data_IF_272686795523
#
_entry.id   IF_272686795523
#
_cell.length_a   1.000
_cell.length_b   1.000
_cell.length_c   1.000
_cell.angle_alpha   90.00
_cell.angle_beta   90.00
_cell.angle_gamma   90.00
#
_symmetry.space_group_name_H-M   'P 1'
#
loop_
_entity.id
_entity.type
_entity.pdbx_description
1 polymer ?
#
# COMPACT_ATOMS: atom_id res chain seq x y z
N UNK A 1 14.63 20.78 11.61
CA UNK A 1 14.09 21.66 13.04
C UNK A 1 12.49 20.92 13.41
N UNK A 2 12.19 20.09 14.83
CA UNK A 2 10.79 20.20 15.03
C UNK A 2 10.53 21.32 15.27
N UNK A 3 9.16 21.65 14.62
CA UNK A 3 8.12 23.13 14.32
C UNK A 3 6.85 22.25 15.87
N UNK A 4 6.74 23.41 16.67
CA UNK A 4 5.29 23.04 17.81
C UNK A 4 4.56 24.02 17.69
N UNK A 5 3.31 23.22 17.32
CA UNK A 5 2.05 24.00 16.91
C UNK A 5 1.14 23.37 17.90
N UNK A 6 0.50 24.30 18.06
CA UNK A 6 -1.13 24.12 19.05
C UNK A 6 -2.36 24.19 18.09
N UNK A 7 -2.59 23.18 18.39
CA UNK A 7 -4.10 22.39 17.45
C UNK A 7 -5.03 22.99 18.13
N UNK A 8 -6.20 23.47 17.22
CA UNK A 8 -7.24 23.28 18.05
C UNK A 8 -8.32 22.32 17.79
N UNK A 9 -9.51 22.23 18.57
CA UNK A 9 -10.19 21.04 19.17
C UNK A 9 -10.72 20.95 18.10
N UNK A 10 -11.17 21.62 17.03
CA UNK A 10 -11.51 20.74 15.31
C UNK A 10 -10.66 19.88 14.65
N UNK A 11 -9.25 20.63 14.87
CA UNK A 11 -7.79 19.89 13.96
C UNK A 11 -7.69 18.36 15.03
N UNK A 12 -7.62 18.59 15.66
CA UNK A 12 -7.87 17.27 16.94
C UNK A 12 -8.56 15.79 16.66
N UNK A 13 -9.71 16.81 16.16
CA UNK A 13 -10.88 15.65 15.72
C UNK A 13 -10.34 15.55 14.27
N UNK A 14 -9.92 16.34 13.98
CA UNK A 14 -9.49 15.80 11.99
C UNK A 14 -8.53 14.72 11.83
N UNK A 15 -7.26 14.90 12.95
CA UNK A 15 -6.09 14.07 13.09
C UNK A 15 -6.30 13.01 13.83
N UNK A 16 -7.57 12.38 14.60
CA UNK A 16 -7.68 10.96 15.18
C UNK A 16 -8.57 10.66 14.41
N UNK A 17 -9.81 11.00 13.55
CA UNK A 17 -9.95 10.29 12.15
C UNK A 17 -8.92 10.16 11.05
N UNK A 18 -8.25 10.55 10.76
CA UNK A 18 -6.62 10.60 9.96
C UNK A 18 -6.04 9.64 10.72
N UNK A 19 -6.05 9.60 11.93
CA UNK A 19 -5.43 8.13 12.57
C UNK A 19 -6.27 7.14 12.10
N UNK A 20 -7.49 6.91 12.61
CA UNK A 20 -8.32 5.68 12.81
C UNK A 20 -8.18 5.05 11.05
N UNK A 21 -8.06 6.44 10.28
CA UNK A 21 -8.26 5.63 8.44
C UNK A 21 -6.81 4.73 8.52
N UNK A 22 -5.65 5.62 8.41
CA UNK A 22 -4.64 5.19 8.82
C UNK A 22 -4.41 3.76 9.61
N UNK A 23 -4.59 3.38 10.22
CA UNK A 23 -4.92 2.16 11.18
C UNK A 23 -5.05 1.29 10.86
N UNK A 24 -6.70 1.54 9.95
CA UNK A 24 -7.80 0.75 8.80
C UNK A 24 -7.31 0.29 8.15
N UNK A 25 -5.61 0.93 7.36
CA UNK A 25 -4.99 0.73 5.88
C UNK A 25 -4.14 0.25 6.08
N UNK A 26 -3.54 0.14 7.14
CA UNK A 26 -2.67 -0.90 8.01
C UNK A 26 -2.83 -2.10 7.86
N UNK A 27 -4.01 -2.37 8.72
CA UNK A 27 -4.76 -3.95 8.58
C UNK A 27 -5.33 -4.35 7.80
N UNK A 28 -5.70 -3.76 6.66
CA UNK A 28 -6.25 -4.06 5.53
C UNK A 28 -5.18 -4.39 4.21
N UNK A 29 -4.50 -3.60 3.88
CA UNK A 29 -2.72 -4.15 3.73
C UNK A 29 -2.30 -5.16 3.77
N UNK A 30 -1.98 -5.27 5.74
CA UNK A 30 -1.51 -6.69 6.26
C UNK A 30 -2.66 -7.98 5.61
N UNK A 31 -3.61 -7.65 5.86
CA UNK A 31 -4.14 -9.02 5.72
C UNK A 31 -4.53 -9.14 4.10
N UNK A 32 -4.64 -8.21 3.24
CA UNK A 32 -4.82 -8.34 1.84
C UNK A 32 -3.39 -8.95 0.82
N UNK A 33 -1.68 -8.42 1.93
CA UNK A 33 -1.08 -9.15 1.24
C UNK A 33 -0.86 -10.70 1.68
N UNK A 34 -1.82 -11.04 2.72
CA UNK A 34 -1.81 -12.66 3.12
C UNK A 34 -3.08 -13.22 2.01
N UNK A 35 -3.86 -12.78 1.67
CA UNK A 35 -5.15 -13.26 0.84
C UNK A 35 -4.64 -13.17 -0.34
N UNK A 36 -3.67 -12.56 -1.08
CA UNK A 36 -3.57 -12.29 -2.36
C UNK A 36 -3.31 -13.93 -2.90
N UNK A 37 -3.16 -13.96 -3.74
CA UNK A 37 -2.61 -15.24 -4.52
C UNK A 37 -1.35 -14.85 -5.32
N UNK A 38 -0.97 -13.64 -5.94
CA UNK A 38 -0.04 -13.37 -7.07
C UNK A 38 0.72 -12.46 -6.19
N UNK A 39 2.53 -12.52 -6.39
CA UNK A 39 3.13 -12.31 -5.42
C UNK A 39 3.62 -10.69 -6.20
N UNK A 40 3.29 -10.59 -7.37
CA UNK A 40 3.53 -9.19 -7.74
C UNK A 40 2.44 -8.07 -6.84
N UNK A 41 1.22 -8.33 -6.66
CA UNK A 41 0.29 -8.00 -5.82
C UNK A 41 0.41 -8.14 -4.14
N UNK A 42 0.96 -9.35 -3.71
CA UNK A 42 1.72 -9.08 -2.20
C UNK A 42 2.50 -8.32 -2.32
N UNK A 43 3.79 -7.74 -3.12
CA UNK A 43 5.19 -7.22 -3.23
C UNK A 43 4.03 -5.37 -2.86
N UNK A 44 2.78 -5.27 -3.78
CA UNK A 44 1.85 -3.50 -4.09
C UNK A 44 1.70 -3.67 -2.76
N UNK A 45 0.93 -4.65 -1.55
CA UNK A 45 -0.23 -4.31 -0.73
C UNK A 45 1.54 -4.12 0.40
N UNK A 46 2.42 -4.87 0.50
CA UNK A 46 3.20 -4.71 1.14
C UNK A 46 3.91 -3.29 1.30
N UNK A 47 3.81 -2.71 0.05
CA UNK A 47 4.54 -1.50 0.09
C UNK A 47 4.07 -0.68 0.06
N UNK A 48 2.83 -0.34 0.20
CA UNK A 48 1.60 0.43 0.32
C UNK A 48 1.51 0.43 2.04
N UNK A 49 1.39 -0.85 2.33
CA UNK A 49 1.46 -0.82 4.22
C UNK A 49 1.97 -0.19 4.81
N UNK A 50 3.59 -0.46 4.41
CA UNK A 50 4.75 0.44 5.13
C UNK A 50 4.70 2.02 4.60
N UNK A 51 3.85 2.16 3.62
CA UNK A 51 4.09 3.87 3.71
C UNK A 51 2.82 4.22 4.72
N UNK A 52 1.53 3.86 4.57
CA UNK A 52 0.70 3.95 6.20
C UNK A 52 1.11 3.75 7.24
N UNK A 53 2.20 3.02 7.37
CA UNK A 53 2.76 3.21 9.01
C UNK A 53 3.78 4.44 9.36
N UNK A 54 4.35 4.80 7.92
CA UNK A 54 4.93 6.00 8.31
C UNK A 54 3.73 7.43 8.29
N UNK A 55 2.54 7.00 7.25
CA UNK A 55 1.45 8.23 7.07
C UNK A 55 1.15 8.47 9.46
N UNK A 56 0.98 6.95 9.61
CA UNK A 56 0.36 6.37 10.83
C UNK A 56 1.41 7.75 11.91
N UNK A 57 2.62 7.15 11.72
CA UNK A 57 3.34 8.23 12.75
C UNK A 57 3.53 9.70 12.57
N UNK A 58 3.55 9.93 11.19
CA UNK A 58 3.29 11.49 10.81
C UNK A 58 2.21 12.03 12.33
N UNK A 59 1.21 11.32 11.48
CA UNK A 59 -0.10 11.91 12.29
C UNK A 59 -0.11 11.82 13.97
N UNK A 60 0.81 10.88 14.39
CA UNK A 60 1.12 10.93 15.73
C UNK A 60 1.79 12.00 15.89
N UNK A 61 2.71 11.84 15.99
CA UNK A 61 3.48 13.47 15.82
C UNK A 61 2.77 14.80 15.92
N UNK A 62 1.70 15.19 14.45
CA UNK A 62 1.07 16.12 14.32
C UNK A 62 -0.49 16.24 15.56
N UNK A 63 -0.42 15.06 16.38
CA UNK A 63 -1.17 14.99 17.15
C UNK A 63 -0.80 15.54 18.85
N UNK A 64 1.00 15.16 18.99
CA UNK A 64 1.62 15.66 20.23
C UNK A 64 1.85 16.84 19.64
N UNK A 65 1.32 18.01 18.79
CA UNK A 65 1.68 19.25 18.33
C UNK A 65 3.41 19.53 17.92
N UNK A 66 4.03 18.36 16.98
CA UNK A 66 4.76 18.32 16.53
C UNK A 66 4.78 18.33 15.05
N UNK A 67 5.34 19.44 14.29
CA UNK A 67 5.37 19.23 12.87
C UNK A 67 7.07 18.59 12.22
N UNK A 68 6.75 17.46 11.75
CA UNK A 68 7.66 16.54 11.48
C UNK A 68 8.13 17.60 9.91
N UNK A 69 9.85 17.71 10.40
CA UNK A 69 10.63 18.12 8.69
C UNK A 69 10.04 17.30 7.78
N UNK A 70 9.69 17.81 6.90
CA UNK A 70 9.41 17.35 5.54
C UNK A 70 10.88 17.66 4.60
N UNK A 71 11.59 16.60 4.47
CA UNK A 71 13.17 16.44 3.75
C UNK A 71 12.46 16.02 2.21
N UNK A 72 12.32 17.21 1.57
CA UNK A 72 12.24 17.05 0.03
C UNK A 72 13.57 16.81 -0.57
N UNK A 73 13.43 15.48 -0.23
CA UNK A 73 14.70 14.52 -0.77
C UNK A 73 14.29 12.80 -0.87
N UNK A 74 13.64 12.42 -1.99
CA UNK A 74 13.24 11.42 -2.42
C UNK A 74 13.18 11.47 -4.01
N UNK A 75 14.27 12.23 -4.90
CA UNK A 75 14.43 12.16 -6.16
C UNK A 75 15.54 10.90 -6.64
N UNK A 76 14.43 9.80 -7.57
CA UNK A 76 15.16 8.53 -7.35
C UNK A 76 16.42 8.52 -7.78
N UNK A 77 17.23 7.74 -7.35
CA UNK A 77 18.48 7.49 -7.83
C UNK A 77 18.05 5.83 -8.51
N UNK A 78 18.06 6.59 -9.96
CA UNK A 78 18.25 5.78 -11.10
C UNK A 78 19.84 5.20 -10.95
N UNK A 79 19.78 3.99 -10.31
CA UNK A 79 21.32 3.70 -10.55
C UNK A 79 21.53 2.69 -11.89
N UNK A 80 21.78 2.99 -13.27
CA UNK A 80 22.55 2.22 -14.09
C UNK A 80 23.82 1.83 -13.28
N UNK A 81 23.83 0.13 -13.34
CA UNK A 81 25.02 -0.46 -13.70
C UNK A 81 24.70 -1.68 -14.19
N UNK A 82 25.06 -0.80 -15.76
CA UNK A 82 25.80 -2.05 -16.91
C UNK A 82 27.06 -2.39 -16.07
N UNK A 83 26.87 -4.47 -16.44
CA UNK A 83 28.41 -5.32 -16.31
C UNK A 83 27.62 -6.33 -16.71
N UNK A 84 28.60 -6.22 -18.24
CA UNK A 84 28.96 -7.46 -19.01
C UNK A 84 29.26 -8.17 -18.32
N UNK A 85 29.46 -9.38 -19.13
CA UNK A 85 30.09 -10.76 -19.16
C UNK A 85 30.46 -12.02 -18.63
N UNK A 86 29.89 -13.24 -19.28
CA UNK A 86 30.53 -14.18 -18.35
C UNK A 86 30.24 -15.60 -19.36
N UNK A 87 30.47 -16.21 -20.73
CA UNK A 87 30.07 -17.12 -21.54
C UNK A 87 30.37 -18.64 -20.49
N UNK A 88 29.50 -19.61 -21.23
CA UNK A 88 29.78 -21.07 -20.94
C UNK A 88 29.77 -22.25 -19.63
N UNK A 89 29.05 -23.33 -19.90
CA UNK A 89 29.09 -24.07 -20.38
C UNK A 89 28.02 -25.35 -20.21
N UNK A 90 27.64 -25.67 -21.14
CA UNK A 90 26.79 -27.12 -21.22
C UNK A 90 27.18 -28.25 -20.22
N UNK A 91 26.11 -29.11 -19.63
CA UNK A 91 26.21 -30.40 -19.65
C UNK A 91 25.02 -31.17 -19.53
N UNK A 92 24.04 -31.77 -19.90
CA UNK A 92 23.09 -32.49 -20.05
C UNK A 92 23.22 -33.66 -19.13
N UNK A 93 21.54 -34.08 -18.83
CA UNK A 93 21.27 -35.39 -18.02
C UNK A 93 20.06 -35.59 -17.42
N UNK A 94 19.29 -36.24 -18.45
CA UNK A 94 17.71 -37.31 -18.90
C UNK A 94 17.90 -37.87 -17.41
N UNK A 95 16.80 -38.00 -16.48
CA UNK A 95 16.19 -38.72 -16.02
C UNK A 95 14.98 -38.76 -16.01
N UNK A 96 13.90 -39.64 -16.56
CA UNK A 96 12.59 -39.66 -17.00
C UNK A 96 12.08 -40.94 -15.73
N UNK A 97 11.54 -40.26 -14.71
CA UNK A 97 10.74 -41.57 -13.86
C UNK A 97 9.17 -41.18 -13.76
N UNK A 98 8.62 -42.20 -14.30
CA UNK A 98 6.92 -42.14 -14.75
C UNK A 98 6.38 -42.68 -13.31
N UNK A 99 4.59 -42.77 -13.03
CA UNK A 99 3.66 -42.98 -12.45
C UNK A 99 4.09 -42.79 -10.61
N UNK A 100 2.87 -42.56 -9.82
CA UNK A 100 1.30 -43.06 -10.55
C UNK A 100 0.34 -41.92 -9.56
N UNK A 101 -0.90 -42.29 -10.22
CA UNK A 101 -1.71 -41.77 -9.81
C UNK A 101 -2.51 -42.04 -8.52
N UNK A 102 -2.99 -41.27 -7.60
CA UNK A 102 -3.66 -41.70 -6.49
C UNK A 102 -4.25 -40.83 -5.84
N UNK A 103 -5.86 -41.05 -6.61
CA UNK A 103 -7.03 -40.30 -6.35
C UNK A 103 -7.25 -40.71 -5.07
N UNK A 104 -7.43 -39.45 -3.92
CA UNK A 104 -7.93 -39.41 -2.58
C UNK A 104 -9.29 -38.51 -2.80
N UNK A 105 -10.47 -39.15 -3.41
CA UNK A 105 -11.79 -37.91 -3.21
C UNK A 105 -11.73 -38.07 -1.45
N UNK A 106 -10.96 -37.06 -1.02
CA UNK A 106 -11.50 -36.77 0.57
C UNK A 106 -12.35 -35.10 0.56
N UNK A 107 -13.92 -35.45 0.37
CA UNK A 107 -14.82 -34.42 0.66
C UNK A 107 -14.62 -34.13 2.25
N UNK A 108 -14.38 -33.47 2.88
CA UNK A 108 -14.47 -32.64 3.60
C UNK A 108 -15.66 -31.38 3.27
N UNK A 109 -16.82 -31.75 4.14
CA UNK A 109 -17.75 -30.87 4.40
C UNK A 109 -17.20 -29.63 5.44
N UNK A 110 -15.95 -28.82 4.99
CA UNK A 110 -15.62 -27.83 5.80
C UNK A 110 -16.45 -26.20 5.01
N UNK A 111 -17.15 -25.27 5.94
CA UNK A 111 -17.65 -24.11 5.27
C UNK A 111 -16.86 -23.82 4.33
N UNK A 112 -16.83 -23.32 3.22
CA UNK A 112 -15.87 -22.60 2.60
C UNK A 112 -15.89 -21.17 2.54
N UNK A 113 -14.75 -20.87 3.36
CA UNK A 113 -14.81 -19.77 3.70
C UNK A 113 -14.45 -18.98 2.09
N UNK A 114 -15.58 -17.89 1.88
CA UNK A 114 -15.24 -17.16 0.66
C UNK A 114 -13.79 -16.26 0.44
N UNK A 115 -12.92 -17.28 -0.23
CA UNK A 115 -11.63 -16.55 -0.95
C UNK A 115 -11.89 -15.41 -1.99
N UNK A 116 -11.39 -14.25 -1.09
CA UNK A 116 -11.72 -12.93 -2.15
C UNK A 116 -10.57 -13.08 -3.68
N UNK A 117 -11.08 -12.99 -4.46
CA UNK A 117 -10.53 -12.86 -5.76
C UNK A 117 -8.98 -11.83 -5.72
N UNK A 118 -8.08 -11.38 -5.96
CA UNK A 118 -7.13 -10.58 -6.48
C UNK A 118 -7.60 -9.42 -7.09
N UNK A 119 -8.93 -9.54 -8.00
CA UNK A 119 -9.24 -8.50 -8.44
C UNK A 119 -10.50 -7.62 -7.60
N UNK A 120 -11.08 -8.57 -6.44
CA UNK A 120 -12.01 -8.08 -5.27
C UNK A 120 -10.95 -7.37 -4.31
N UNK A 121 -10.11 -7.57 -3.96
CA UNK A 121 -9.42 -7.38 -3.25
C UNK A 121 -8.37 -5.79 -3.65
N UNK A 122 -8.09 -5.57 -4.91
CA UNK A 122 -7.78 -4.30 -5.12
C UNK A 122 -8.69 -3.46 -5.47
N UNK A 123 -9.76 -3.88 -6.03
CA UNK A 123 -11.11 -2.97 -6.11
C UNK A 123 -11.47 -2.34 -4.55
N UNK A 124 -11.53 -3.04 -3.38
CA UNK A 124 -11.56 -2.88 -2.33
C UNK A 124 -10.51 -1.51 -1.89
N UNK A 125 -9.57 -1.82 -2.16
CA UNK A 125 -8.37 -1.07 -1.58
C UNK A 125 -8.36 0.24 -2.68
N UNK A 126 -8.29 -0.14 -3.91
CA UNK A 126 -8.74 1.08 -4.52
C UNK A 126 -10.08 2.52 -4.23
N UNK A 127 -10.88 1.64 -3.52
CA UNK A 127 -12.05 2.69 -3.14
C UNK A 127 -11.61 2.89 -1.83
N UNK A 128 -10.89 2.30 -1.32
CA UNK A 128 -10.31 2.80 0.31
C UNK A 128 -9.44 3.91 0.04
N UNK A 129 -8.54 3.46 -0.87
CA UNK A 129 -7.52 4.86 -1.07
C UNK A 129 -8.56 6.19 -1.79
N UNK A 130 -9.08 6.25 -2.40
CA UNK A 130 -10.16 7.40 -2.87
C UNK A 130 -10.38 8.20 -1.69
N UNK A 131 -11.48 7.04 -0.80
CA UNK A 131 -11.64 7.51 0.44
C UNK A 131 -10.78 8.29 1.12
N UNK A 132 -9.86 7.54 1.68
CA UNK A 132 -9.02 8.37 2.62
C UNK A 132 -8.18 9.86 1.72
N UNK A 133 -8.12 9.35 0.96
CA UNK A 133 -7.32 11.04 0.22
C UNK A 133 -8.39 11.65 0.14
N UNK A 134 -9.53 11.64 0.09
CA UNK A 134 -10.74 12.95 -0.14
C UNK A 134 -11.01 13.16 1.21
N UNK A 135 -10.93 12.22 2.17
CA UNK A 135 -10.93 12.77 3.78
C UNK A 135 -9.68 13.93 4.40
N UNK A 136 -8.60 13.45 3.68
CA UNK A 136 -7.18 14.31 3.61
C UNK A 136 -7.68 15.52 3.23
N UNK A 137 -8.16 15.68 2.07
CA UNK A 137 -8.65 16.50 1.44
C UNK A 137 -9.29 17.73 1.94
N UNK A 138 -10.51 17.48 2.52
CA UNK A 138 -11.05 18.08 3.58
C UNK A 138 -10.53 18.67 5.02
N UNK A 139 -9.42 17.83 5.64
CA UNK A 139 -9.23 18.16 6.61
C UNK A 139 -7.65 19.74 6.11
N UNK A 140 -7.09 19.65 5.01
CA UNK A 140 -6.93 20.24 4.92
C UNK A 140 -7.19 21.85 4.62
N UNK A 141 -8.13 21.99 4.45
CA UNK A 141 -9.40 23.79 4.36
C UNK A 141 -8.93 24.12 5.72
N UNK A 142 -9.27 22.93 6.97
CA UNK A 142 -9.71 22.92 7.96
C UNK A 142 -8.40 23.43 9.34
N UNK A 143 -7.26 23.07 8.68
CA UNK A 143 -5.69 23.43 9.52
C UNK A 143 -5.36 24.69 9.08
N UNK A 144 -5.32 25.65 10.25
CA UNK A 144 -4.62 27.30 10.44
C UNK A 144 -3.01 27.15 9.71
N UNK A 145 -2.14 26.17 10.62
CA UNK A 145 -0.85 26.49 10.63
C UNK A 145 -0.56 25.92 8.79
N UNK A 146 0.95 26.12 8.29
CA UNK A 146 0.57 25.91 6.51
C UNK A 146 1.62 24.96 6.60
N UNK A 147 2.35 24.78 8.01
CA UNK A 147 3.66 23.66 7.70
C UNK A 147 2.25 21.93 7.58
N UNK A 148 1.49 22.22 8.90
CA UNK A 148 0.47 21.26 9.02
C UNK A 148 0.02 20.57 7.81
N UNK A 149 -1.03 21.70 7.17
CA UNK A 149 -1.16 21.51 5.71
C UNK A 149 -0.17 21.23 4.53
N UNK A 150 1.06 21.32 4.56
CA UNK A 150 1.72 20.67 3.79
C UNK A 150 1.95 19.29 4.10
N UNK A 151 1.85 18.94 5.67
CA UNK A 151 2.30 17.54 6.08
C UNK A 151 0.96 16.47 5.14
N UNK A 152 -0.23 17.20 5.40
CA UNK A 152 -1.30 16.73 5.50
C UNK A 152 -1.43 16.41 3.43
N UNK A 153 -1.01 17.59 2.95
CA UNK A 153 -0.65 17.70 1.56
C UNK A 153 0.13 16.60 0.76
N UNK A 154 1.03 16.40 1.58
CA UNK A 154 2.13 14.58 1.18
C UNK A 154 1.22 13.77 1.46
N UNK A 155 0.38 13.79 2.14
CA UNK A 155 0.20 12.04 2.61
C UNK A 155 -1.32 11.96 1.45
N UNK A 156 -1.89 13.34 1.53
CA UNK A 156 -2.47 12.76 0.61
C UNK A 156 -2.09 12.35 -1.30
N UNK A 157 -1.23 13.06 -1.21
CA UNK A 157 0.07 12.65 -2.67
C UNK A 157 0.16 11.18 -2.36
N UNK A 158 0.41 10.78 -1.44
CA UNK A 158 1.06 9.45 -1.08
C UNK A 158 -0.14 8.68 -1.40
N UNK A 159 -1.36 8.87 -0.66
CA UNK A 159 -3.15 8.11 -1.10
C UNK A 159 -2.61 7.74 -2.41
N UNK A 160 -2.98 9.13 -2.91
CA UNK A 160 -2.96 8.70 -4.78
C UNK A 160 -1.60 8.09 -5.27
N UNK A 161 -0.54 7.99 -5.07
CA UNK A 161 0.28 6.56 -5.48
C UNK A 161 -0.28 5.44 -5.23
N UNK A 162 -0.20 5.55 -4.02
CA UNK A 162 -1.05 4.09 -3.74
C UNK A 162 -1.97 3.50 -4.52
N UNK A 163 -3.65 4.48 -4.88
CA UNK A 163 -4.39 3.89 -5.76
C UNK A 163 -3.56 4.00 -6.94
N UNK A 164 -2.40 4.76 -7.51
CA UNK A 164 -1.88 4.42 -8.94
C UNK A 164 -1.44 3.17 -8.71
N UNK A 165 -0.47 2.62 -7.73
CA UNK A 165 0.32 1.51 -7.87
C UNK A 165 -0.74 0.29 -8.35
N UNK A 166 -1.55 0.19 -7.27
CA UNK A 166 -3.23 -0.62 -7.62
C UNK A 166 -3.72 -0.84 -8.73
N UNK A 167 -3.79 0.35 -9.80
CA UNK A 167 -4.37 0.53 -10.89
C UNK A 167 -3.62 0.02 -11.80
N UNK A 168 -2.32 0.52 -11.29
CA UNK A 168 -1.37 -0.47 -12.70
C UNK A 168 -1.19 -1.55 -12.83
N UNK A 169 -1.14 -2.05 -11.17
CA UNK A 169 -1.35 -3.52 -11.74
C UNK A 169 -2.48 -4.01 -12.13
N UNK A 170 -3.57 -3.68 -11.48
CA UNK A 170 -5.07 -4.32 -11.98
C UNK A 170 -5.17 -4.35 -13.89
N UNK A 171 -4.32 -3.05 -13.85
CA UNK A 171 -4.66 -2.75 -15.89
C UNK A 171 -3.97 -3.81 -16.28
N UNK A 172 -1.87 -3.88 -15.66
CA UNK A 172 -1.44 -5.16 -16.37
C UNK A 172 -1.78 -6.68 -16.06
N UNK A 173 -3.02 -6.65 -15.11
CA UNK A 173 -3.54 -8.30 -15.24
C UNK A 173 -4.94 -7.91 -16.04
N UNK A 174 -5.57 -7.17 -16.86
CA UNK A 174 -6.29 -6.92 -17.50
C UNK A 174 -7.77 -7.03 -16.59
N UNK A 175 -7.40 -6.71 -15.20
CA UNK A 175 -8.67 -6.46 -14.26
C UNK A 175 -9.63 -5.72 -14.18
N UNK A 176 -8.88 -4.50 -14.88
CA UNK A 176 -9.68 -2.88 -15.04
C UNK A 176 -9.09 -2.61 -16.73
N UNK A 177 -10.42 -2.06 -17.46
CA UNK A 177 -10.09 -1.42 -18.83
C UNK A 177 -11.02 0.23 -18.57
N UNK A 178 -10.26 1.14 -18.66
CA UNK A 178 -10.61 2.62 -18.50
C UNK A 178 -11.68 2.37 -19.63
N UNK A 179 -12.81 2.52 -19.80
CA UNK A 179 -13.78 3.05 -20.91
C UNK A 179 -13.96 4.22 -21.36
#
# INVERSE_FOLDING_TARGET
>A
MITNVTLTTKEKFLLEDAKTHEENCIKKYSNYEQLACDAQLKAVFRANGQKEQEHLQTINQLLSGQVPSMNQGSQGSQNSQSSQGGQSSKQSGHARVQSQQASIDQQSSGTSAFKASDKELCTDMLMTEKYVSSTYNTAIFEFKDTQVRDVLNHIQKEEQKHGEAIFAYMQSKGMYSPS
#
